data_IF_180702027545
#
_entry.id   IF_180702027545
#
_cell.length_a   1.000
_cell.length_b   1.000
_cell.length_c   1.000
_cell.angle_alpha   90.00
_cell.angle_beta   90.00
_cell.angle_gamma   90.00
#
_symmetry.space_group_name_H-M   'P 1'
#
loop_
_entity.id
_entity.type
_entity.pdbx_description
1 polymer ?
#
# COMPACT_ATOMS: atom_id res chain seq x y z
N UNK A 1 -2.97 -69.46 31.18
CA UNK A 1 -3.37 -68.45 29.11
C UNK A 1 -3.66 -67.20 29.84
N UNK A 2 -2.79 -66.57 30.07
CA UNK A 2 -2.67 -64.89 30.53
C UNK A 2 -3.18 -64.04 29.49
N UNK A 3 -4.63 -63.58 29.30
CA UNK A 3 -5.50 -62.66 28.31
C UNK A 3 -4.12 -60.85 28.86
N UNK A 4 -3.58 -60.63 28.13
CA UNK A 4 -3.23 -59.14 27.49
C UNK A 4 -4.23 -58.30 26.82
N UNK A 5 -4.88 -57.59 28.07
CA UNK A 5 -5.92 -56.37 27.62
C UNK A 5 -5.25 -55.58 27.09
N UNK A 6 -5.25 -54.99 25.21
CA UNK A 6 -4.36 -53.78 25.31
C UNK A 6 -5.06 -52.24 25.27
N UNK A 7 -5.15 -51.86 26.08
CA UNK A 7 -5.79 -50.30 25.80
C UNK A 7 -5.33 -49.45 24.75
N UNK A 8 -5.87 -49.29 23.68
CA UNK A 8 -5.28 -48.21 22.55
C UNK A 8 -5.68 -47.09 23.39
N UNK A 9 -5.11 -46.14 23.59
CA UNK A 9 -5.35 -44.89 24.21
C UNK A 9 -6.38 -43.79 22.90
N UNK A 10 -7.10 -43.29 22.52
CA UNK A 10 -7.29 -42.20 21.07
C UNK A 10 -6.81 -41.21 22.01
N UNK A 11 -5.83 -40.63 20.93
CA UNK A 11 -5.42 -39.14 21.62
C UNK A 11 -6.17 -38.29 20.88
N UNK A 12 -7.20 -37.59 21.12
CA UNK A 12 -8.30 -37.26 20.38
C UNK A 12 -7.31 -35.53 19.97
N UNK A 13 -6.37 -34.96 18.67
CA UNK A 13 -6.18 -33.74 18.84
C UNK A 13 -7.24 -32.64 18.28
N UNK A 14 -6.83 -32.02 19.10
CA UNK A 14 -8.55 -30.94 19.16
C UNK A 14 -7.71 -29.88 17.75
N UNK A 15 -7.98 -29.83 16.95
CA UNK A 15 -7.86 -29.29 15.83
C UNK A 15 -8.56 -27.94 16.37
N UNK A 16 -8.00 -26.78 16.68
CA UNK A 16 -8.32 -25.45 16.63
C UNK A 16 -8.35 -24.93 15.19
N UNK A 17 -9.35 -24.55 14.95
CA UNK A 17 -9.64 -24.13 13.29
C UNK A 17 -9.99 -22.32 13.73
N UNK A 18 -8.83 -21.60 13.17
CA UNK A 18 -9.10 -20.12 13.82
C UNK A 18 -10.00 -20.09 12.35
N UNK A 19 -11.10 -19.58 13.03
CA UNK A 19 -12.32 -18.89 12.44
C UNK A 19 -12.13 -18.00 11.56
N UNK A 20 -11.68 -18.33 10.49
CA UNK A 20 -11.39 -16.81 9.35
C UNK A 20 -13.00 -16.41 8.61
N UNK A 21 -12.84 -14.78 9.23
CA UNK A 21 -14.51 -14.52 8.82
C UNK A 21 -14.15 -13.98 7.31
N UNK A 22 -14.85 -14.23 6.67
CA UNK A 22 -14.96 -13.27 5.25
C UNK A 22 -16.17 -12.46 4.90
N UNK A 23 -15.96 -11.20 4.49
CA UNK A 23 -17.21 -10.82 4.21
C UNK A 23 -17.30 -9.50 2.70
N UNK A 24 -18.13 -9.40 1.86
CA UNK A 24 -17.91 -9.05 0.87
C UNK A 24 -18.46 -7.68 0.95
N UNK A 25 -18.23 -6.89 0.47
CA UNK A 25 -18.79 -5.56 0.36
C UNK A 25 -18.78 -5.21 -1.16
N UNK A 26 -19.72 -4.47 -1.78
CA UNK A 26 -19.90 -3.79 -2.95
C UNK A 26 -20.46 -2.54 -2.95
N UNK A 27 -19.75 -1.65 -3.61
CA UNK A 27 -20.07 0.15 -3.92
C UNK A 27 -19.49 0.53 -5.19
N UNK A 28 -20.73 1.45 -5.84
CA UNK A 28 -19.87 2.22 -6.75
C UNK A 28 -19.47 1.48 -7.84
N UNK A 29 -19.94 -0.11 -8.69
CA UNK A 29 -19.05 -0.29 -9.21
C UNK A 29 -18.05 -1.19 -8.95
N UNK A 30 -17.25 -1.13 -7.76
CA UNK A 30 -16.33 -1.41 -6.84
C UNK A 30 -16.64 -2.68 -5.64
N UNK A 31 -15.76 -3.74 -5.35
CA UNK A 31 -16.41 -5.30 -4.70
C UNK A 31 -14.88 -5.37 -4.04
N UNK A 32 -15.11 -5.22 -3.14
CA UNK A 32 -14.09 -5.68 -1.77
C UNK A 32 -14.43 -7.33 -0.70
N UNK A 33 -13.42 -7.76 -1.15
CA UNK A 33 -13.57 -8.78 -0.06
C UNK A 33 -12.29 -8.98 0.40
N UNK A 34 -12.90 -8.80 2.34
CA UNK A 34 -12.27 -8.56 3.42
C UNK A 34 -12.51 -9.99 3.63
N UNK A 35 -11.09 -10.58 4.18
CA UNK A 35 -10.99 -11.96 4.99
C UNK A 35 -10.31 -11.45 6.63
N UNK A 36 -10.56 -11.75 7.53
CA UNK A 36 -9.90 -11.62 8.78
C UNK A 36 -9.43 -13.24 9.61
N UNK A 37 -8.42 -13.36 10.28
CA UNK A 37 -8.50 -14.72 11.02
C UNK A 37 -7.99 -14.00 12.41
N UNK A 38 -8.20 -12.67 12.75
CA UNK A 38 -7.65 -12.20 14.27
C UNK A 38 -9.49 -11.83 14.88
N UNK A 39 -10.04 -12.78 15.68
CA UNK A 39 -10.91 -12.66 16.61
C UNK A 39 -10.56 -11.89 17.46
N UNK A 40 -9.70 -10.92 17.77
CA UNK A 40 -10.07 -9.91 18.66
C UNK A 40 -9.35 -8.48 18.40
N UNK A 41 -9.11 -8.68 16.72
CA UNK A 41 -9.25 -7.32 16.44
C UNK A 41 -10.99 -6.67 16.41
N UNK A 42 -10.41 -5.28 16.55
CA UNK A 42 -12.03 -4.33 16.53
C UNK A 42 -12.73 -4.47 15.16
N UNK A 43 -13.43 -4.52 15.46
CA UNK A 43 -14.95 -4.57 14.34
C UNK A 43 -14.98 -3.40 13.92
N UNK A 44 -14.90 -2.21 14.61
CA UNK A 44 -15.04 -0.74 14.59
C UNK A 44 -13.85 -0.53 13.22
N UNK A 45 -12.24 -0.97 13.42
CA UNK A 45 -11.55 -0.67 12.56
C UNK A 45 -11.52 -1.56 11.37
N UNK A 46 -11.97 -2.72 11.30
CA UNK A 46 -12.57 -3.39 9.84
C UNK A 46 -13.25 -2.26 9.47
N UNK A 47 -14.27 -2.08 9.53
CA UNK A 47 -15.28 -1.35 9.38
C UNK A 47 -14.11 -0.19 8.40
N UNK A 48 -13.98 0.96 9.15
CA UNK A 48 -12.52 1.92 9.21
C UNK A 48 -11.87 1.77 8.18
N UNK A 49 -11.40 0.08 7.56
CA UNK A 49 -10.40 0.00 7.03
C UNK A 49 -11.47 -0.32 5.28
N UNK A 50 -12.40 -0.86 5.33
CA UNK A 50 -13.68 -0.99 4.53
C UNK A 50 -14.06 0.14 4.21
N UNK A 51 -14.33 1.59 4.88
CA UNK A 51 -14.67 2.69 4.07
C UNK A 51 -13.78 3.11 3.74
N UNK A 52 -12.32 3.54 4.29
CA UNK A 52 -10.94 3.87 3.42
C UNK A 52 -11.67 3.37 2.50
N UNK A 53 -11.21 2.05 2.00
CA UNK A 53 -11.29 1.31 0.25
C UNK A 53 -11.80 2.15 -0.70
N UNK A 54 -13.20 2.13 -0.22
CA UNK A 54 -14.55 2.89 -0.84
C UNK A 54 -14.16 4.61 -1.09
N UNK A 55 -13.47 4.92 -0.27
CA UNK A 55 -13.35 6.10 -0.41
C UNK A 55 -12.04 6.62 -1.15
N UNK A 56 -11.12 5.83 -1.31
CA UNK A 56 -9.88 6.08 -2.17
C UNK A 56 -9.40 5.49 -3.39
N UNK A 57 -9.86 3.93 -3.18
CA UNK A 57 -10.26 3.01 -4.40
C UNK A 57 -10.39 3.80 -5.88
N UNK A 58 -11.80 4.08 -5.89
CA UNK A 58 -12.11 4.73 -6.77
C UNK A 58 -11.74 5.52 -7.75
N UNK A 59 -10.91 6.95 -6.50
CA UNK A 59 -10.44 8.07 -6.92
C UNK A 59 -8.91 8.09 -7.54
N UNK A 60 -8.26 7.38 -6.92
CA UNK A 60 -7.34 6.35 -7.60
C UNK A 60 -6.96 5.98 -8.94
N UNK A 61 -8.30 4.65 -9.12
CA UNK A 61 -8.44 4.50 -10.40
C UNK A 61 -9.00 5.50 -11.40
N UNK A 62 -9.54 6.60 -11.05
CA UNK A 62 -9.87 7.66 -12.25
C UNK A 62 -8.92 8.38 -12.01
N UNK A 63 -7.78 8.62 -11.29
CA UNK A 63 -6.98 9.44 -11.52
C UNK A 63 -5.09 8.40 -12.18
N UNK A 64 -5.16 7.34 -12.11
CA UNK A 64 -3.80 6.54 -12.45
C UNK A 64 -4.35 5.73 -13.52
N UNK A 65 -5.73 5.00 -13.05
CA UNK A 65 -5.19 3.93 -13.95
C UNK A 65 -7.11 3.64 -14.05
N UNK A 66 -7.85 3.67 -15.18
CA UNK A 66 -9.30 3.28 -14.99
C UNK A 66 -9.48 2.47 -15.56
N UNK A 67 -8.66 1.34 -15.93
CA UNK A 67 -8.61 0.02 -16.29
C UNK A 67 -8.10 -0.92 -15.01
N UNK A 68 -7.98 -0.18 -13.99
CA UNK A 68 -7.84 -1.18 -12.83
C UNK A 68 -8.70 -1.79 -12.28
N UNK A 69 -8.34 -3.15 -11.60
CA UNK A 69 -9.59 -4.53 -10.94
C UNK A 69 -10.44 -3.55 -10.52
N UNK A 70 -11.60 -4.42 -10.98
CA UNK A 70 -12.81 -3.55 -10.11
C UNK A 70 -13.27 -4.51 -9.31
N UNK A 71 -12.26 -5.77 -8.83
CA UNK A 71 -12.75 -6.42 -7.37
C UNK A 71 -11.66 -6.76 -6.93
N UNK A 72 -11.39 -6.61 -5.68
CA UNK A 72 -10.23 -6.32 -4.85
C UNK A 72 -10.05 -7.33 -3.61
N UNK A 73 -9.24 -7.98 -3.23
CA UNK A 73 -8.99 -8.72 -2.03
C UNK A 73 -8.31 -8.19 -1.10
N UNK A 74 -8.85 -8.36 0.47
CA UNK A 74 -8.03 -7.51 1.70
C UNK A 74 -7.95 -8.94 2.64
N UNK A 75 -7.09 -9.03 3.17
CA UNK A 75 -7.01 -9.98 4.16
C UNK A 75 -6.08 -9.09 5.30
N UNK A 76 -6.44 -9.43 6.26
CA UNK A 76 -6.24 -8.75 7.62
C UNK A 76 -5.74 -10.23 8.30
N UNK A 77 -4.21 -10.35 8.32
CA UNK A 77 -3.50 -11.53 8.74
C UNK A 77 -2.70 -11.36 9.94
N UNK A 78 -2.68 -12.63 11.11
CA UNK A 78 -2.31 -13.04 11.92
C UNK A 78 -0.82 -13.26 12.21
N UNK A 79 -0.33 -14.25 10.74
CA UNK A 79 0.91 -14.63 10.52
C UNK A 79 1.68 -13.63 9.65
N UNK A 80 1.15 -12.61 9.24
CA UNK A 80 2.26 -12.05 7.95
C UNK A 80 2.88 -10.80 9.49
N UNK A 81 4.21 -10.89 8.84
CA UNK A 81 5.03 -10.18 9.89
C UNK A 81 5.69 -8.55 9.33
N UNK A 82 5.52 -8.73 8.14
CA UNK A 82 5.47 -6.83 8.03
C UNK A 82 4.60 -5.86 8.32
N UNK A 83 4.10 -4.94 7.46
CA UNK A 83 3.04 -3.99 7.66
C UNK A 83 1.79 -4.14 7.29
N UNK A 84 2.34 -4.45 5.93
CA UNK A 84 1.23 -4.77 5.09
C UNK A 84 2.24 -5.19 3.81
N UNK A 85 1.43 -5.54 2.62
CA UNK A 85 1.90 -6.04 1.11
C UNK A 85 1.16 -6.38 0.57
N UNK A 86 0.99 -5.95 -0.71
CA UNK A 86 0.18 -5.95 -2.05
C UNK A 86 1.17 -7.31 -3.10
N UNK A 87 0.43 -7.95 -3.15
CA UNK A 87 0.75 -9.23 -4.49
C UNK A 87 -0.90 -9.73 -5.42
N UNK A 88 -0.73 -9.53 -6.89
CA UNK A 88 -1.70 -10.51 -7.18
C UNK A 88 -3.04 -9.80 -7.17
N UNK A 89 -3.85 -8.35 -7.40
CA UNK A 89 -4.81 -7.98 -6.77
C UNK A 89 -5.40 -8.23 -4.97
N UNK A 90 -4.23 -8.47 -4.67
CA UNK A 90 -4.93 -9.20 -2.64
C UNK A 90 -3.36 -7.78 -2.07
N UNK A 91 -4.40 -7.67 -1.23
CA UNK A 91 -3.91 -6.45 0.01
C UNK A 91 -3.52 -7.72 1.35
N UNK A 92 -2.29 -7.74 1.97
CA UNK A 92 -2.65 -8.14 2.86
C UNK A 92 -1.93 -6.90 4.60
N UNK A 93 -2.66 -6.97 5.35
CA UNK A 93 -2.07 -6.48 6.02
C UNK A 93 -2.09 -7.04 7.57
N UNK A 94 -0.99 -6.62 8.18
CA UNK A 94 -0.38 -7.43 9.35
C UNK A 94 -1.37 -6.97 10.59
N UNK A 95 -1.88 -7.99 11.14
CA UNK A 95 -2.85 -7.78 12.44
C UNK A 95 -2.40 -7.28 13.49
N UNK A 96 -0.95 -7.27 13.63
CA UNK A 96 0.00 -7.25 14.87
C UNK A 96 0.20 -5.35 14.61
N UNK A 97 0.03 -4.82 13.21
CA UNK A 97 0.25 -3.40 13.17
C UNK A 97 -0.35 -3.12 13.35
N UNK A 98 -2.25 -3.45 13.44
CA UNK A 98 -3.57 -2.71 13.39
C UNK A 98 -3.50 -2.36 14.83
N UNK A 99 -3.16 -3.83 15.75
CA UNK A 99 -3.24 -3.15 17.39
C UNK A 99 -2.44 -2.75 17.61
N UNK A 100 -0.90 -2.37 17.07
CA UNK A 100 -0.29 -1.27 17.60
C UNK A 100 0.06 0.16 16.89
N UNK A 101 -0.73 0.54 15.76
CA UNK A 101 -1.16 1.48 15.22
C UNK A 101 -2.87 1.74 14.56
N UNK A 102 -4.11 1.47 15.82
CA UNK A 102 -5.30 1.39 15.24
C UNK A 102 -5.60 2.53 14.16
N UNK A 103 -5.04 3.73 14.30
CA UNK A 103 -5.13 4.79 13.59
C UNK A 103 -4.56 4.91 11.91
N UNK A 104 -3.79 3.67 11.55
CA UNK A 104 -2.75 3.86 10.62
C UNK A 104 -3.84 3.10 9.19
N UNK A 105 -5.18 3.77 9.29
CA UNK A 105 -6.01 3.24 8.53
C UNK A 105 -5.35 3.40 6.94
N UNK A 106 -4.51 4.40 6.66
CA UNK A 106 -4.46 4.76 5.24
C UNK A 106 -3.23 4.20 4.72
N UNK A 107 -2.81 3.00 5.45
CA UNK A 107 -2.37 1.81 4.88
C UNK A 107 -2.96 0.79 3.92
N UNK A 108 -4.30 1.08 3.83
CA UNK A 108 -5.04 0.78 2.58
C UNK A 108 -4.52 1.75 1.21
N UNK A 109 -4.53 3.30 1.73
CA UNK A 109 -4.29 4.13 0.53
C UNK A 109 -3.06 3.60 -0.01
N UNK A 110 -1.93 3.23 0.21
CA UNK A 110 -1.04 3.12 0.09
C UNK A 110 -1.15 1.91 -0.62
N UNK A 111 -1.79 0.69 -0.09
CA UNK A 111 -1.49 -0.52 -0.76
C UNK A 111 -2.39 -0.99 -1.78
N UNK A 112 -3.51 -0.30 -1.83
CA UNK A 112 -4.42 -0.86 -3.30
C UNK A 112 -4.14 0.78 -3.81
N UNK A 113 -2.69 1.19 -4.07
CA UNK A 113 -2.13 2.56 -5.19
C UNK A 113 -1.15 1.12 -5.83
N UNK A 114 -0.72 0.20 -5.14
CA UNK A 114 -0.01 -0.98 -5.57
C UNK A 114 -1.28 -1.74 -7.06
N UNK A 115 -2.27 -1.73 -6.37
CA UNK A 115 -3.18 -2.56 -7.43
C UNK A 115 -3.19 -1.56 -8.27
N UNK A 116 -3.60 -0.28 -8.44
CA UNK A 116 -4.13 0.83 -9.34
C UNK A 116 -2.59 0.93 -10.35
N UNK A 117 -1.37 0.54 -9.43
CA UNK A 117 0.11 1.28 -10.38
C UNK A 117 0.14 -0.13 -10.81
N UNK A 118 -0.70 -1.34 -11.26
CA UNK A 118 -0.73 -2.38 -12.42
C UNK A 118 0.36 -3.02 -13.06
N UNK A 119 1.74 -2.55 -12.20
CA UNK A 119 2.49 -2.32 -13.00
C UNK A 119 3.51 -4.23 -13.37
N UNK A 120 2.86 -5.21 -13.04
CA UNK A 120 3.21 -6.13 -13.59
C UNK A 120 4.83 -6.69 -13.17
N UNK A 121 5.28 -7.56 -13.57
CA UNK A 121 6.87 -8.05 -13.25
C UNK A 121 8.03 -6.67 -13.67
N UNK A 122 7.97 -5.70 -12.78
CA UNK A 122 8.41 -4.29 -12.77
C UNK A 122 9.49 -3.94 -13.94
N UNK A 123 9.41 -3.19 -14.74
CA UNK A 123 10.22 -2.65 -15.33
C UNK A 123 11.14 -1.28 -14.68
N UNK A 124 10.44 -0.73 -13.68
CA UNK A 124 10.75 0.37 -13.09
C UNK A 124 12.23 0.61 -11.68
N UNK A 125 12.32 1.21 -10.96
CA UNK A 125 12.87 1.03 -9.95
C UNK A 125 11.80 1.03 -8.65
N UNK A 126 12.32 0.41 -7.48
CA UNK A 126 11.30 -0.33 -6.59
C UNK A 126 11.17 0.72 -5.75
N UNK A 127 12.07 1.83 -6.07
CA UNK A 127 11.83 2.88 -5.09
C UNK A 127 11.02 4.22 -5.39
N UNK A 128 10.74 4.37 -6.44
CA UNK A 128 9.77 5.15 -7.26
C UNK A 128 8.60 4.56 -7.52
N UNK A 129 7.68 2.99 -6.94
CA UNK A 129 6.93 2.57 -7.20
C UNK A 129 6.80 2.67 -5.67
N UNK A 130 7.19 2.67 -4.76
CA UNK A 130 6.76 3.01 -3.39
C UNK A 130 6.41 4.65 -2.75
N UNK A 131 7.39 5.12 -3.31
CA UNK A 131 7.56 6.59 -3.48
C UNK A 131 5.93 7.01 -4.06
N UNK A 132 5.51 6.25 -5.15
CA UNK A 132 4.44 7.33 -5.84
C UNK A 132 3.15 6.72 -4.78
N UNK A 133 3.11 5.11 -4.37
CA UNK A 133 2.24 4.80 -3.07
C UNK A 133 2.07 6.00 -1.85
N UNK A 134 3.10 6.00 -1.12
CA UNK A 134 3.64 7.26 0.02
C UNK A 134 3.13 8.62 -1.32
N UNK A 135 3.11 9.05 -1.93
CA UNK A 135 2.65 10.28 -2.78
C UNK A 135 1.37 10.36 -3.08
N UNK A 136 0.73 8.59 -3.17
CA UNK A 136 -0.76 9.03 -3.49
C UNK A 136 -1.76 8.79 -2.01
N UNK A 137 -0.95 8.28 -0.72
CA UNK A 137 -1.44 8.42 0.67
C UNK A 137 -1.40 9.62 0.73
N UNK A 138 -0.65 10.32 1.00
CA UNK A 138 -0.23 12.01 1.45
C UNK A 138 -1.70 12.71 0.28
N UNK A 139 -1.64 12.30 -0.48
CA UNK A 139 -2.78 13.32 -0.98
C UNK A 139 -3.78 12.84 -0.81
N UNK A 140 -4.39 11.45 -0.79
CA UNK A 140 -5.88 10.57 -0.83
C UNK A 140 -5.93 10.11 0.24
N UNK A 141 -5.03 10.39 1.23
CA UNK A 141 -5.57 9.65 2.76
C UNK A 141 -6.79 10.22 3.37
N UNK A 142 -7.28 9.54 4.55
CA UNK A 142 -8.15 10.27 5.45
C UNK A 142 -7.70 10.24 6.66
N UNK A 143 -7.45 9.52 7.36
CA UNK A 143 -6.59 9.88 8.28
C UNK A 143 -5.61 9.77 8.89
N UNK A 144 -4.27 10.23 8.03
CA UNK A 144 -3.40 10.60 7.90
C UNK A 144 -2.64 11.13 9.69
N UNK A 145 -3.03 12.37 9.66
CA UNK A 145 -3.37 13.24 11.31
C UNK A 145 -3.76 12.05 11.90
N UNK A 146 -4.47 11.54 12.04
CA UNK A 146 -4.62 10.87 13.41
C UNK A 146 -3.49 9.77 13.39
N UNK A 147 -3.42 9.11 12.48
CA UNK A 147 -2.08 8.25 12.39
C UNK A 147 -0.95 8.96 13.02
N UNK A 148 -0.64 10.24 13.26
CA UNK A 148 0.65 10.78 13.07
C UNK A 148 1.60 10.56 12.07
N UNK A 149 0.66 10.36 10.65
CA UNK A 149 1.90 10.15 9.60
C UNK A 149 1.84 11.45 8.36
N UNK A 150 2.75 11.92 8.18
CA UNK A 150 3.32 12.74 7.19
C UNK A 150 4.54 12.44 6.26
N UNK A 151 4.78 13.65 5.49
CA UNK A 151 6.07 13.13 4.27
C UNK A 151 6.89 14.07 5.51
N UNK A 152 8.33 13.19 5.97
CA UNK A 152 9.33 13.93 6.75
C UNK A 152 10.06 15.16 5.89
N UNK A 153 10.46 15.80 7.08
CA UNK A 153 11.32 16.88 6.69
C UNK A 153 12.58 16.25 5.84
N UNK A 154 13.37 17.24 5.36
CA UNK A 154 14.49 16.47 3.97
C UNK A 154 15.94 16.61 5.32
N UNK A 155 16.42 15.97 5.03
CA UNK A 155 17.69 16.04 6.29
C UNK A 155 18.76 15.37 4.72
N UNK A 156 19.99 15.96 5.18
CA UNK A 156 21.27 15.85 4.43
C UNK A 156 21.70 14.64 4.11
N UNK A 157 21.29 13.33 4.94
CA UNK A 157 21.93 12.03 4.79
C UNK A 157 20.64 11.59 3.76
N UNK A 158 19.76 11.69 3.83
CA UNK A 158 18.55 11.11 3.06
C UNK A 158 18.92 11.24 0.63
N UNK A 159 18.12 10.47 0.11
CA UNK A 159 18.68 10.51 -1.01
C UNK A 159 16.98 10.14 -1.62
N UNK A 160 16.75 10.74 -3.00
CA UNK A 160 15.50 10.19 -3.75
C UNK A 160 15.04 8.67 -3.47
N UNK A 161 16.48 7.78 -3.74
CA UNK A 161 16.09 6.38 -3.70
C UNK A 161 15.64 5.98 -2.23
N UNK A 162 15.58 6.38 -1.18
CA UNK A 162 15.54 6.19 -0.22
C UNK A 162 14.00 5.53 0.02
N UNK A 163 13.25 5.62 -1.16
CA UNK A 163 11.69 4.82 -1.31
C UNK A 163 10.65 5.42 -0.11
N UNK A 164 9.55 5.13 0.10
CA UNK A 164 8.50 5.31 0.69
C UNK A 164 8.39 7.26 0.61
N UNK A 165 7.89 7.61 2.28
CA UNK A 165 8.07 9.25 2.53
C UNK A 165 8.75 9.95 1.52
N UNK A 166 10.26 9.39 1.87
CA UNK A 166 11.22 10.65 1.40
C UNK A 166 11.02 10.65 -0.23
N UNK A 167 11.19 10.06 -0.62
CA UNK A 167 10.63 9.82 -2.52
C UNK A 167 9.50 10.54 -2.88
N UNK A 168 8.39 10.16 -1.53
CA UNK A 168 6.92 10.56 -2.00
C UNK A 168 7.38 12.64 -1.69
N UNK A 169 8.15 12.73 -1.00
CA UNK A 169 8.06 14.12 -0.84
C UNK A 169 8.97 15.21 -1.34
N UNK A 170 9.66 14.01 -2.23
CA UNK A 170 10.52 14.67 -3.31
C UNK A 170 9.44 14.88 -4.61
N UNK A 171 8.94 13.93 -4.95
CA UNK A 171 7.73 13.60 -5.82
C UNK A 171 6.82 14.93 -5.47
N UNK A 172 6.46 15.44 -4.27
CA UNK A 172 5.54 16.09 -3.68
C UNK A 172 6.05 17.41 -4.82
N UNK A 173 7.00 17.67 -4.28
CA UNK A 173 8.09 19.04 -4.32
C UNK A 173 7.95 19.23 -5.67
N UNK A 174 8.35 18.32 -6.56
CA UNK A 174 8.81 18.39 -8.36
C UNK A 174 7.47 18.81 -9.07
N UNK A 175 6.28 18.15 -7.84
CA UNK A 175 4.78 18.15 -8.28
C UNK A 175 4.82 19.81 -8.25
N UNK A 176 4.57 20.21 -7.46
CA UNK A 176 4.09 21.96 -6.61
C UNK A 176 5.07 22.86 -7.63
N UNK A 177 6.64 22.35 -7.66
CA UNK A 177 7.75 23.61 -7.77
C UNK A 177 8.32 23.32 -9.42
N UNK A 178 8.32 22.50 -10.35
CA UNK A 178 8.64 21.83 -11.28
C UNK A 178 7.57 21.71 -12.33
N UNK A 179 7.17 20.59 -12.70
CA UNK A 179 6.58 19.57 -13.47
C UNK A 179 4.88 19.30 -12.80
N UNK A 180 3.70 20.24 -13.04
CA UNK A 180 2.59 19.54 -12.64
C UNK A 180 2.16 18.05 -13.30
N UNK A 181 1.59 17.22 -13.00
CA UNK A 181 1.13 16.03 -13.41
C UNK A 181 2.16 15.30 -13.57
N UNK A 182 3.82 15.24 -13.18
CA UNK A 182 4.85 14.67 -13.36
C UNK A 182 4.59 13.14 -12.70
N UNK A 183 3.90 12.89 -11.45
CA UNK A 183 3.96 11.81 -11.01
C UNK A 183 2.64 10.65 -11.44
N UNK A 184 1.89 11.21 -12.39
CA UNK A 184 0.91 10.37 -13.12
C UNK A 184 1.59 10.07 -14.58
N UNK A 185 2.28 10.96 -15.03
CA UNK A 185 3.27 10.78 -16.22
C UNK A 185 4.28 9.39 -15.92
N UNK A 186 5.20 9.53 -14.42
CA UNK A 186 5.64 8.24 -14.21
C UNK A 186 5.57 7.31 -14.50
N UNK A 187 4.33 7.14 -13.39
CA UNK A 187 3.04 6.24 -13.31
C UNK A 187 2.74 5.77 -14.46
N UNK A 188 2.09 6.51 -15.42
CA UNK A 188 2.42 5.62 -16.60
C UNK A 188 2.94 5.03 -17.43
N UNK A 189 4.20 5.36 -17.60
CA UNK A 189 5.35 4.74 -18.32
C UNK A 189 5.81 3.67 -17.47
N UNK A 190 5.82 3.79 -16.14
CA UNK A 190 5.95 2.44 -15.20
C UNK A 190 4.97 1.35 -15.94
N UNK A 191 3.94 1.57 -15.50
CA UNK A 191 2.40 0.65 -16.09
C UNK A 191 3.07 -0.05 -17.60
N UNK A 192 2.87 1.06 -18.47
CA UNK A 192 3.27 0.78 -20.09
C UNK A 192 4.64 0.30 -20.37
N UNK A 193 5.31 -0.09 -19.52
CA UNK A 193 6.84 -0.88 -19.62
C UNK A 193 8.04 0.43 -20.38
N UNK A 194 7.59 1.51 -20.30
CA UNK A 194 8.35 2.37 -21.46
C UNK A 194 9.17 3.45 -20.40
N UNK A 195 8.81 3.46 -19.29
CA UNK A 195 10.16 3.86 -18.34
C UNK A 195 11.38 3.65 -18.94
N UNK A 196 12.02 5.21 -18.53
CA UNK A 196 13.79 4.86 -18.60
C UNK A 196 14.27 5.80 -17.21
N UNK A 197 15.80 5.94 -16.90
CA UNK A 197 15.84 7.24 -16.10
C UNK A 197 15.98 8.50 -17.15
N UNK A 198 15.97 8.41 -18.02
CA UNK A 198 15.95 9.44 -19.28
C UNK A 198 14.27 10.38 -19.30
N UNK A 199 13.21 9.26 -18.43
CA UNK A 199 11.93 10.55 -18.45
C UNK A 199 12.27 11.12 -17.46
N UNK A 200 12.65 11.32 -16.89
CA UNK A 200 12.97 12.40 -15.87
C UNK A 200 13.26 14.27 -16.50
N UNK A 201 14.29 13.48 -17.95
CA UNK A 201 15.18 15.08 -18.90
C UNK A 201 14.15 15.06 -19.20
N UNK A 202 13.39 13.55 -19.77
CA UNK A 202 12.03 14.77 -21.21
C UNK A 202 10.86 15.50 -20.39
N UNK A 203 10.68 14.75 -19.20
CA UNK A 203 9.57 15.50 -18.67
C UNK A 203 9.95 17.31 -17.95
N UNK A 204 11.27 17.32 -17.57
CA UNK A 204 11.46 18.74 -16.92
C UNK A 204 12.56 19.18 -17.59
N UNK A 205 13.58 18.54 -18.21
CA UNK A 205 14.51 19.00 -18.59
C UNK A 205 15.87 18.46 -17.94
N UNK A 206 15.91 17.81 -16.69
CA UNK A 206 16.66 17.50 -15.95
C UNK A 206 16.75 16.24 -15.34
N UNK A 207 17.82 15.41 -14.81
CA UNK A 207 17.82 14.13 -14.80
C UNK A 207 17.63 14.52 -13.09
N UNK A 208 16.83 13.43 -12.66
CA UNK A 208 16.39 13.32 -10.97
C UNK A 208 17.66 13.03 -10.05
N UNK A 209 19.17 13.24 -10.31
CA UNK A 209 19.95 13.84 -9.65
C UNK A 209 20.40 15.07 -9.53
N UNK A 210 19.90 15.83 -10.66
CA UNK A 210 19.98 17.49 -10.72
C UNK A 210 18.59 18.21 -10.40
N UNK A 211 17.65 17.38 -10.62
CA UNK A 211 16.54 17.50 -9.65
C UNK A 211 16.57 17.11 -8.14
N UNK A 212 17.15 16.02 -7.42
CA UNK A 212 17.31 15.42 -6.47
C UNK A 212 18.79 17.13 -5.50
N UNK A 213 19.52 17.54 -6.08
CA UNK A 213 20.57 18.38 -5.68
C UNK A 213 19.68 19.74 -5.62
N UNK A 214 18.51 20.51 -6.51
CA UNK A 214 17.89 21.64 -6.20
C UNK A 214 16.67 21.18 -5.31
N UNK A 215 16.10 20.42 -4.98
CA UNK A 215 15.24 19.86 -3.89
C UNK A 215 16.24 20.54 -2.10
N UNK A 216 17.52 19.17 -2.10
CA UNK A 216 18.23 19.60 -0.76
C UNK A 216 18.67 21.13 -1.14
N UNK A 217 18.59 21.67 -1.60
CA UNK A 217 19.09 23.42 -1.85
C UNK A 217 18.21 24.47 -1.44
N UNK A 218 16.96 23.64 -1.32
CA UNK A 218 15.74 24.63 -1.41
C UNK A 218 14.55 23.44 -1.14
N UNK A 219 13.84 22.28 0.37
CA UNK A 219 13.29 21.82 0.06
C UNK A 219 11.89 22.01 1.00
N UNK A 220 11.51 23.29 0.31
CA UNK A 220 10.45 23.61 0.59
C UNK A 220 9.50 23.13 0.07
N UNK A 221 7.97 22.69 0.39
CA UNK A 221 6.78 22.59 -0.32
C UNK A 221 5.46 23.18 0.66
#
# INVERSE_FOLDING_TARGET
MKKIVLSILLLSAVMIANAQTEKVYAKDGYKLTLTNNDTTLDTAELTRLVKTFFIVYPKLAAEYNPGTLKEVKMAVDTAYKGVAATADGKVTIASSWLHKRPEDIDVVTHEVMHIVQDYGESVGPGWLTEGIADYARNKLGVNNPAAKWSLPEFKPNQNYDNAYRVTARFLYWIEEKKKPGIVKELDSQMRKHTYTDNAWKQLTGKTVDELWKEYAANPAI
#
